data_IF_130272120857
#
_entry.id   IF_130272120857
#
_cell.length_a   1.000
_cell.length_b   1.000
_cell.length_c   1.000
_cell.angle_alpha   90.00
_cell.angle_beta   90.00
_cell.angle_gamma   90.00
#
_symmetry.space_group_name_H-M   'P 1'
#
loop_
_entity.id
_entity.type
_entity.pdbx_description
1 polymer ?
#
# COMPACT_ATOMS: atom_id res chain seq x y z
N UNK A 1 -20.15 -15.46 23.23
CA UNK A 1 -19.51 -15.02 23.37
C UNK A 1 -18.63 -15.44 21.87
N UNK A 2 -17.61 -16.47 21.93
CA UNK A 2 -17.00 -16.57 20.76
C UNK A 2 -17.19 -16.18 19.12
N UNK A 3 -18.43 -15.74 19.17
CA UNK A 3 -18.52 -15.06 18.04
C UNK A 3 -18.30 -13.65 17.70
N UNK A 4 -18.41 -12.92 18.83
CA UNK A 4 -17.93 -11.96 18.46
C UNK A 4 -16.65 -11.11 18.60
N UNK A 5 -15.92 -12.69 19.04
CA UNK A 5 -14.35 -12.12 18.71
C UNK A 5 -13.91 -12.17 17.47
N UNK A 6 -14.25 -13.29 16.65
CA UNK A 6 -13.77 -13.63 15.41
C UNK A 6 -14.42 -12.32 14.56
N UNK A 7 -15.61 -11.26 14.90
CA UNK A 7 -15.92 -10.65 14.07
C UNK A 7 -14.84 -9.22 14.18
N UNK A 8 -14.54 -8.92 15.76
CA UNK A 8 -13.94 -8.15 16.14
C UNK A 8 -12.50 -8.15 15.52
N UNK A 9 -11.68 -9.33 15.36
CA UNK A 9 -10.69 -9.80 14.67
C UNK A 9 -10.65 -9.57 13.05
N UNK A 10 -11.71 -9.88 12.48
CA UNK A 10 -12.23 -9.31 11.05
C UNK A 10 -12.00 -7.65 10.63
N UNK A 11 -12.55 -7.33 11.62
CA UNK A 11 -12.54 -5.61 11.95
C UNK A 11 -11.09 -5.22 11.90
N UNK A 12 -10.56 -5.74 12.61
CA UNK A 12 -8.79 -5.32 12.77
C UNK A 12 -8.15 -5.50 11.87
N UNK A 13 -7.87 -6.42 11.67
CA UNK A 13 -7.18 -6.82 10.13
C UNK A 13 -7.81 -6.08 8.87
N UNK A 14 -8.98 -5.60 8.40
CA UNK A 14 -9.61 -4.87 7.56
C UNK A 14 -9.12 -3.01 8.03
N UNK A 15 -9.03 -2.85 9.41
CA UNK A 15 -8.38 -1.52 9.52
C UNK A 15 -6.83 -1.63 9.58
N UNK A 16 -5.75 -2.44 9.33
CA UNK A 16 -4.68 -2.52 9.13
C UNK A 16 -4.60 -2.17 7.86
N UNK A 17 -5.18 -3.46 6.94
CA UNK A 17 -5.06 -3.24 5.37
C UNK A 17 -5.64 -2.10 4.88
N UNK A 18 -6.56 -1.16 5.41
CA UNK A 18 -6.75 0.08 4.85
C UNK A 18 -5.79 1.58 5.50
N UNK A 19 -4.65 0.32 6.72
CA UNK A 19 -3.66 1.31 6.67
C UNK A 19 -2.41 1.25 5.80
N UNK A 20 -2.51 0.25 4.99
CA UNK A 20 -1.18 -0.60 4.48
C UNK A 20 -1.08 -0.19 2.81
N UNK A 21 -2.54 1.15 2.69
CA UNK A 21 -2.51 1.49 1.29
C UNK A 21 -1.92 2.55 0.61
N UNK A 22 -0.96 2.84 1.56
CA UNK A 22 0.39 3.88 1.01
C UNK A 22 1.38 3.28 1.43
N UNK A 23 2.04 3.13 0.61
CA UNK A 23 3.50 3.80 -0.03
C UNK A 23 4.47 4.06 -0.95
N UNK A 24 4.64 5.50 -1.33
CA UNK A 24 5.75 5.59 -1.84
C UNK A 24 5.56 6.35 -3.39
N UNK A 25 4.40 6.69 -4.06
CA UNK A 25 4.96 7.97 -4.31
C UNK A 25 3.98 9.25 -3.63
N UNK A 26 3.67 9.25 -2.35
CA UNK A 26 3.43 10.41 -2.11
C UNK A 26 2.96 12.06 -2.83
N UNK A 27 3.08 12.19 -3.84
CA UNK A 27 3.47 13.68 -4.62
C UNK A 27 2.71 14.16 -5.51
N UNK A 28 1.55 13.32 -6.12
CA UNK A 28 0.44 12.84 -6.50
C UNK A 28 -0.60 12.63 -5.68
N UNK A 29 -1.22 13.52 -4.98
CA UNK A 29 -2.59 13.35 -4.08
C UNK A 29 -3.89 13.54 -4.89
N UNK A 30 -4.24 13.91 -5.74
CA UNK A 30 -4.64 14.19 -6.35
C UNK A 30 -5.98 12.85 -6.79
N UNK A 31 -7.22 12.42 -6.43
CA UNK A 31 -7.69 11.37 -7.17
C UNK A 31 -8.20 11.36 -8.62
N UNK A 32 -7.76 9.90 -9.19
CA UNK A 32 -7.96 9.51 -10.78
C UNK A 32 -9.31 10.33 -10.86
N UNK A 33 -9.27 10.83 -12.04
CA UNK A 33 -10.40 11.27 -12.86
C UNK A 33 -11.83 10.47 -12.92
N UNK A 34 -12.56 11.03 -12.73
CA UNK A 34 -14.10 9.85 -12.31
C UNK A 34 -14.13 9.40 -13.38
N UNK A 35 -14.59 7.99 -13.56
CA UNK A 35 -14.67 6.87 -14.66
C UNK A 35 -13.03 6.49 -15.34
N UNK A 36 -11.94 7.24 -14.79
CA UNK A 36 -10.61 6.76 -14.96
C UNK A 36 -9.69 5.24 -14.22
N UNK A 37 -9.08 4.86 -15.09
CA UNK A 37 -7.63 4.15 -13.83
C UNK A 37 -6.91 4.58 -13.97
N UNK A 38 -5.99 4.87 -13.01
CA UNK A 38 -4.66 4.94 -13.03
C UNK A 38 -3.68 3.70 -12.82
N UNK A 39 -2.60 3.57 -13.29
CA UNK A 39 -1.58 2.59 -13.15
C UNK A 39 -0.12 3.48 -12.35
N UNK A 40 -0.06 3.11 -11.13
CA UNK A 40 1.19 3.33 -10.88
C UNK A 40 2.49 2.66 -10.71
N UNK A 41 3.73 2.25 -10.68
CA UNK A 41 4.51 1.44 -10.20
C UNK A 41 5.87 2.24 -10.25
N UNK A 42 6.69 1.79 -8.80
CA UNK A 42 7.87 2.50 -8.57
C UNK A 42 8.78 1.30 -8.04
N UNK A 43 10.46 1.89 -7.80
CA UNK A 43 11.12 0.99 -6.96
C UNK A 43 11.65 2.10 -6.16
N UNK A 44 11.80 2.08 -5.07
CA UNK A 44 12.62 2.21 -3.94
C UNK A 44 13.61 1.71 -3.79
N UNK A 45 15.17 2.10 -3.59
CA UNK A 45 16.47 1.42 -2.55
C UNK A 45 17.01 2.61 -1.97
N UNK A 46 16.93 1.58 -0.39
CA UNK A 46 17.73 2.41 0.54
C UNK A 46 18.86 1.59 0.68
N UNK A 47 19.83 2.19 1.55
CA UNK A 47 21.18 1.62 1.75
C UNK A 47 22.01 1.81 2.73
N UNK A 48 22.21 1.83 3.86
CA UNK A 48 22.78 1.93 5.16
C UNK A 48 23.63 0.66 5.23
N UNK A 49 24.58 1.07 6.16
CA UNK A 49 25.82 0.38 6.86
C UNK A 49 25.30 -1.16 6.85
N UNK A 50 24.58 -1.61 7.85
CA UNK A 50 24.08 -3.04 7.85
C UNK A 50 22.73 -3.28 7.33
N UNK A 51 22.46 -2.43 6.03
CA UNK A 51 21.33 -2.95 5.67
C UNK A 51 20.79 -2.48 4.09
N UNK A 52 20.56 -3.62 3.64
CA UNK A 52 20.17 -3.05 1.81
C UNK A 52 18.60 -3.40 1.53
N UNK A 53 17.82 -2.45 1.41
CA UNK A 53 16.59 -2.66 1.31
C UNK A 53 15.93 -2.34 -0.16
N UNK A 54 15.15 -3.21 -0.84
CA UNK A 54 14.10 -3.00 -1.88
C UNK A 54 12.94 -3.27 -1.98
N UNK A 55 12.24 -2.04 -2.21
CA UNK A 55 11.00 -1.82 -2.58
C UNK A 55 10.62 -1.49 -4.22
N UNK A 56 9.01 -2.99 -4.53
CA UNK A 56 8.51 -2.60 -5.68
C UNK A 56 7.60 -2.34 -5.16
N UNK A 57 7.05 -1.01 -5.16
CA UNK A 57 5.22 -0.87 -5.11
C UNK A 57 4.83 -0.66 -6.39
N UNK A 58 3.67 -1.56 -6.92
CA UNK A 58 2.71 -0.73 -7.93
C UNK A 58 1.21 -1.20 -7.19
N UNK A 59 0.49 0.29 -7.96
CA UNK A 59 -0.97 0.06 -7.31
C UNK A 59 -1.64 0.38 -8.74
N UNK A 60 -3.44 0.43 -9.02
CA UNK A 60 -4.36 0.37 -9.30
C UNK A 60 -5.12 1.25 -8.81
N UNK A 61 -5.25 2.30 -9.00
CA UNK A 61 -6.39 3.06 -8.69
C UNK A 61 -7.99 3.13 -9.73
N UNK A 62 -8.92 3.66 -9.17
CA UNK A 62 -10.14 4.25 -10.28
C UNK A 62 -11.15 5.44 -9.47
N UNK A 63 -10.81 6.42 -10.31
CA UNK A 63 -11.87 7.18 -10.46
C UNK A 63 -13.61 6.83 -9.41
N UNK A 64 -13.80 6.81 -8.73
CA UNK A 64 -15.51 5.90 -8.89
C UNK A 64 -16.46 7.52 -9.11
N UNK A 65 -15.95 8.52 -8.12
CA UNK A 65 -17.07 9.72 -7.95
C UNK A 65 -16.12 11.33 -7.95
N UNK A 66 -16.30 12.32 -8.53
CA UNK A 66 -15.65 13.57 -8.15
C UNK A 66 -15.11 13.34 -6.89
N UNK A 67 -14.16 13.43 -6.45
CA UNK A 67 -13.01 13.40 -5.40
C UNK A 67 -12.66 11.76 -4.40
N UNK A 68 -13.31 11.02 -4.92
CA UNK A 68 -13.32 9.91 -4.36
C UNK A 68 -12.80 8.33 -5.94
N UNK A 69 -11.67 8.01 -4.74
CA UNK A 69 -11.07 7.19 -5.76
C UNK A 69 -10.96 5.95 -5.04
N UNK A 70 -11.12 4.44 -5.72
CA UNK A 70 -11.02 3.13 -4.95
C UNK A 70 -9.83 2.93 -5.53
N UNK A 71 -8.85 2.41 -4.73
CA UNK A 71 -7.73 1.83 -5.22
C UNK A 71 -7.03 0.79 -4.38
N UNK A 72 -5.95 -0.08 -5.16
CA UNK A 72 -5.52 -1.26 -4.37
C UNK A 72 -3.69 -1.27 -4.79
N UNK A 73 -3.01 -1.55 -3.78
CA UNK A 73 -1.59 -1.25 -3.36
C UNK A 73 -1.21 -2.62 -3.39
N UNK A 74 -0.13 -3.25 -4.22
CA UNK A 74 0.99 -4.20 -3.71
C UNK A 74 2.30 -3.88 -4.28
N UNK A 75 2.90 -5.09 -3.72
CA UNK A 75 4.35 -4.58 -3.12
C UNK A 75 5.34 -5.92 -3.64
N UNK A 76 6.56 -6.01 -3.78
CA UNK A 76 7.54 -7.07 -3.13
C UNK A 76 8.40 -6.25 -2.32
N UNK A 77 8.85 -6.75 -1.44
CA UNK A 77 9.91 -6.17 -0.59
C UNK A 77 11.10 -7.14 -0.40
N UNK A 78 12.81 -6.70 -0.78
CA UNK A 78 13.95 -7.39 -0.67
C UNK A 78 14.38 -6.77 0.09
N UNK A 79 14.92 -7.31 1.40
CA UNK A 79 15.55 -6.92 2.49
C UNK A 79 16.91 -7.72 2.81
N UNK A 80 18.36 -7.59 2.57
CA UNK A 80 19.37 -8.08 2.68
C UNK A 80 20.16 -7.06 3.70
N UNK A 81 20.27 -8.17 5.43
CA UNK A 81 20.94 -7.67 6.40
C UNK A 81 22.37 -8.28 6.00
N UNK A 82 23.78 -7.82 6.92
CA UNK A 82 24.86 -8.54 6.96
C UNK A 82 24.39 -8.97 8.52
N UNK A 83 24.91 -9.95 8.45
CA UNK A 83 25.15 -10.61 9.82
C UNK A 83 26.53 -10.29 10.56
N UNK A 84 26.50 -9.68 12.03
CA UNK A 84 27.51 -9.24 12.45
C UNK A 84 28.33 -10.49 13.14
#
# INVERSE_FOLDING_TARGET
MKRAYCVMAGIACLAGAAYAGRPLAMDDADPADAGQFEFEAGVAHEHDSGCKHWEVPFGLAYGAFPDVEISAGFGGLLEKRKEL
#
